data_IF_411236583719
#
_entry.id   IF_411236583719
#
_cell.length_a   1.000
_cell.length_b   1.000
_cell.length_c   1.000
_cell.angle_alpha   90.00
_cell.angle_beta   90.00
_cell.angle_gamma   90.00
#
_symmetry.space_group_name_H-M   'P 1'
#
loop_
_entity.id
_entity.type
_entity.pdbx_description
1 polymer ?
#
# COMPACT_ATOMS: atom_id res chain seq x y z
N UNK A 1 -0.33 7.38 4.36
CA UNK A 1 -2.12 6.73 3.92
C UNK A 1 -2.21 7.65 2.80
N UNK A 2 -2.31 9.29 3.04
CA UNK A 2 -2.90 9.78 1.28
C UNK A 2 -1.56 9.28 0.73
N UNK A 3 -0.38 9.21 0.69
CA UNK A 3 0.66 9.09 -0.04
C UNK A 3 0.16 7.85 -0.89
N UNK A 4 -0.09 6.56 -0.01
CA UNK A 4 -0.07 5.59 -0.94
C UNK A 4 -1.32 5.99 -1.87
N UNK A 5 -2.28 6.43 -1.82
CA UNK A 5 -3.62 6.45 -2.40
C UNK A 5 -3.54 7.35 -3.44
N UNK A 6 -2.36 8.45 -3.55
CA UNK A 6 -2.11 8.87 -4.56
C UNK A 6 -1.36 8.63 -5.54
N UNK A 7 -0.66 7.16 -4.76
CA UNK A 7 0.31 6.43 -5.99
C UNK A 7 -0.34 5.31 -6.22
N UNK A 8 -1.56 5.16 -6.05
CA UNK A 8 -2.40 4.10 -6.74
C UNK A 8 -3.26 5.38 -7.82
N UNK A 9 -3.60 6.71 -7.57
CA UNK A 9 -4.45 7.11 -8.48
C UNK A 9 -3.02 7.84 -9.68
N UNK A 10 -2.14 8.23 -9.14
CA UNK A 10 -0.84 7.67 -10.24
C UNK A 10 -0.43 6.97 -11.38
N UNK A 11 -0.40 5.72 -10.45
CA UNK A 11 -0.10 4.41 -11.35
C UNK A 11 -1.08 4.05 -12.04
N UNK A 12 -2.43 4.08 -11.53
CA UNK A 12 -3.78 3.39 -12.25
C UNK A 12 -3.47 3.77 -14.10
N UNK A 13 -3.52 4.58 -14.51
CA UNK A 13 -3.15 5.08 -16.32
C UNK A 13 -2.35 4.32 -16.73
N UNK A 14 -1.23 3.89 -16.47
CA UNK A 14 -0.06 2.73 -16.91
C UNK A 14 -0.23 1.27 -15.94
N UNK A 15 -1.36 0.89 -15.28
CA UNK A 15 -1.36 -0.40 -14.99
C UNK A 15 -1.42 -1.71 -16.22
N UNK A 16 -1.13 -2.69 -16.39
CA UNK A 16 -1.13 -3.98 -17.23
C UNK A 16 -0.15 -3.79 -18.54
N UNK A 17 0.56 -4.88 -18.70
CA UNK A 17 1.88 -5.22 -19.63
C UNK A 17 1.63 -4.48 -21.02
N UNK A 18 0.14 -4.32 -21.20
CA UNK A 18 -0.52 -3.83 -22.71
C UNK A 18 -0.19 -2.67 -22.66
N UNK A 19 0.29 -1.88 -22.02
CA UNK A 19 1.15 -0.08 -21.52
C UNK A 19 2.36 0.04 -21.47
N UNK A 20 3.15 -1.49 -20.73
CA UNK A 20 4.19 -1.29 -20.74
C UNK A 20 5.31 -0.24 -20.61
N UNK A 21 4.19 0.35 -20.18
CA UNK A 21 5.02 1.71 -19.21
C UNK A 21 6.42 1.51 -18.68
N UNK A 22 8.20 2.17 -19.52
CA UNK A 22 8.96 2.28 -18.87
C UNK A 22 9.76 3.55 -18.20
N UNK A 23 9.17 4.66 -18.58
CA UNK A 23 9.64 5.80 -18.78
C UNK A 23 9.10 6.70 -17.03
N UNK A 24 10.45 7.61 -16.59
CA UNK A 24 9.86 8.63 -15.67
C UNK A 24 8.90 9.82 -15.86
N UNK A 25 9.26 10.28 -17.65
CA UNK A 25 8.18 11.33 -17.69
C UNK A 25 7.04 11.08 -18.05
N UNK A 26 6.52 11.73 -17.27
CA UNK A 26 4.73 11.28 -17.63
C UNK A 26 3.95 12.60 -16.49
N UNK A 27 2.99 12.91 -16.95
CA UNK A 27 2.14 14.26 -16.46
C UNK A 27 1.88 12.95 -15.13
N UNK A 28 1.93 13.57 -13.83
CA UNK A 28 1.42 12.69 -12.85
C UNK A 28 0.31 12.60 -12.73
N UNK A 29 -0.62 13.49 -12.65
CA UNK A 29 -2.07 13.10 -13.00
C UNK A 29 -2.51 13.74 -14.39
N UNK A 30 -3.59 12.73 -14.44
CA UNK A 30 -4.32 12.97 -15.78
C UNK A 30 -5.46 12.65 -15.88
N UNK A 31 -6.52 13.25 -16.89
CA UNK A 31 -7.99 13.34 -16.54
C UNK A 31 -8.27 10.78 -16.74
N UNK A 32 -7.34 9.99 -16.89
CA UNK A 32 -7.74 9.11 -17.09
C UNK A 32 -6.72 8.73 -15.23
N UNK A 33 -6.34 9.47 -14.73
CA UNK A 33 -6.02 8.93 -12.97
C UNK A 33 -6.99 9.18 -12.44
N UNK A 34 -7.34 7.67 -11.87
CA UNK A 34 -8.67 7.65 -10.74
C UNK A 34 -7.88 6.37 -10.02
N UNK A 35 -8.67 6.12 -9.06
CA UNK A 35 -8.85 5.25 -7.83
C UNK A 35 -8.73 3.74 -7.71
N UNK A 36 -8.43 3.21 -7.36
CA UNK A 36 -8.53 1.59 -6.96
C UNK A 36 -8.95 1.16 -6.12
N UNK A 37 -9.04 -0.83 -6.19
CA UNK A 37 -9.46 -1.14 -5.19
C UNK A 37 -7.82 -0.88 -3.97
N UNK A 38 -6.69 -0.72 -4.61
CA UNK A 38 -5.40 -0.25 -3.69
C UNK A 38 -6.33 0.87 -2.62
N UNK A 39 -6.76 2.07 -2.86
CA UNK A 39 -7.49 3.25 -2.20
C UNK A 39 -8.59 2.78 -1.64
N UNK A 40 -9.75 2.03 -2.18
CA UNK A 40 -10.57 1.63 -1.46
C UNK A 40 -10.07 0.53 -0.30
N UNK A 41 -8.98 -0.42 0.07
CA UNK A 41 -9.00 -1.13 0.97
C UNK A 41 -7.97 -0.85 1.66
N UNK A 42 -7.32 0.26 1.52
CA UNK A 42 -6.49 1.76 2.20
C UNK A 42 -7.57 1.94 3.02
N UNK A 43 -8.65 2.58 2.98
CA UNK A 43 -9.20 3.21 3.50
C UNK A 43 -10.19 2.55 4.36
N UNK A 44 -10.78 0.97 3.57
CA UNK A 44 -11.13 0.35 4.63
C UNK A 44 -10.67 -0.47 5.83
N UNK A 45 -8.78 -0.50 5.67
CA UNK A 45 -7.97 -1.52 6.80
C UNK A 45 -7.49 0.24 7.57
N UNK A 46 -7.70 1.10 7.53
CA UNK A 46 -7.26 2.12 8.16
C UNK A 46 -8.49 2.55 9.11
N UNK A 47 -9.85 2.25 8.98
CA UNK A 47 -10.97 2.45 9.63
C UNK A 47 -10.75 1.21 10.89
N UNK A 48 -10.92 0.09 10.17
CA UNK A 48 -10.35 -1.64 10.46
C UNK A 48 -10.08 -1.36 11.95
N UNK A 49 -8.34 -0.59 11.56
CA UNK A 49 -7.19 -0.69 12.54
C UNK A 49 -7.88 0.12 13.82
N UNK A 50 -8.46 1.57 13.32
CA UNK A 50 -8.62 2.41 14.41
C UNK A 50 -10.10 1.38 15.27
N UNK A 51 -10.79 0.89 14.76
CA UNK A 51 -12.08 0.09 15.47
C UNK A 51 -11.23 -1.05 16.24
N UNK A 52 -10.14 -1.57 16.13
CA UNK A 52 -9.67 -2.92 16.07
C UNK A 52 -8.89 -2.08 18.03
N UNK A 53 -8.66 -1.03 18.19
CA UNK A 53 -7.98 -0.58 19.05
C UNK A 53 -6.56 -1.34 20.05
N UNK A 54 -5.93 -1.70 18.50
CA UNK A 54 -4.70 -2.70 18.80
C UNK A 54 -5.05 -4.24 19.13
N UNK A 55 -6.12 -4.27 19.18
CA UNK A 55 -6.24 -5.72 20.11
C UNK A 55 -6.79 -6.61 18.93
N UNK A 56 -5.69 -8.07 18.75
CA UNK A 56 -5.66 -8.59 17.68
C UNK A 56 -6.67 -8.94 17.29
N UNK A 57 -7.91 -9.87 18.00
CA UNK A 57 -9.06 -10.68 17.47
C UNK A 57 -9.82 -9.63 16.80
N UNK A 58 -10.05 -8.64 17.67
CA UNK A 58 -11.26 -7.04 17.42
C UNK A 58 -10.53 -6.62 16.22
N UNK A 59 -9.28 -6.39 15.63
CA UNK A 59 -8.62 -6.11 14.52
C UNK A 59 -9.42 -6.69 13.47
N UNK A 60 -8.90 -7.91 13.27
CA UNK A 60 -9.61 -9.04 12.60
C UNK A 60 -10.61 -8.94 12.11
N UNK A 61 -11.46 -9.03 12.87
CA UNK A 61 -12.91 -8.87 12.92
C UNK A 61 -13.39 -7.82 12.25
N UNK A 62 -12.84 -6.25 12.86
CA UNK A 62 -13.13 -4.67 12.49
C UNK A 62 -12.49 -4.71 10.72
N UNK A 63 -11.60 -5.37 10.34
CA UNK A 63 -10.77 -5.04 9.27
C UNK A 63 -11.56 -5.85 8.56
N UNK A 64 -12.02 -6.99 8.47
CA UNK A 64 -12.64 -8.20 7.86
C UNK A 64 -14.26 -7.67 7.77
N UNK A 65 -14.69 -6.56 8.50
CA UNK A 65 -16.23 -5.95 8.30
C UNK A 65 -16.24 -4.75 7.10
N UNK A 66 -14.87 -3.91 7.78
CA UNK A 66 -14.63 -3.04 6.86
C UNK A 66 -14.45 -3.02 5.26
N UNK A 67 -13.39 -4.52 5.04
CA UNK A 67 -13.03 -4.68 4.03
C UNK A 67 -14.43 -5.08 2.99
N UNK A 68 -15.34 -5.87 3.36
CA UNK A 68 -16.25 -6.27 2.73
C UNK A 68 -17.41 -5.14 3.14
N UNK A 69 -17.66 -4.10 4.00
CA UNK A 69 -18.33 -3.03 3.67
C UNK A 69 -18.15 -2.07 2.42
N UNK A 70 -16.84 -1.68 2.54
CA UNK A 70 -16.13 -1.11 1.50
C UNK A 70 -16.23 -1.64 0.09
N UNK A 71 -16.02 -2.96 -0.01
CA UNK A 71 -15.69 -3.70 -0.94
C UNK A 71 -17.31 -3.68 -1.92
N UNK A 72 -18.03 -3.77 -1.14
CA UNK A 72 -19.58 -3.89 -2.01
C UNK A 72 -20.29 -2.68 -2.30
N UNK A 73 -19.73 -1.39 -1.26
CA UNK A 73 -19.55 0.09 -2.25
C UNK A 73 -19.58 0.25 -2.92
N UNK A 74 -18.05 -0.16 -3.08
CA UNK A 74 -17.23 0.01 -4.76
C UNK A 74 -17.00 -0.95 -5.32
N UNK A 75 -17.96 -1.82 -5.83
CA UNK A 75 -17.82 -3.36 -7.10
C UNK A 75 -16.76 -3.42 -7.88
N UNK A 76 -16.44 -1.80 -8.29
CA UNK A 76 -16.04 -2.03 -9.70
C UNK A 76 -14.70 -1.33 -9.67
N UNK A 77 -14.27 -1.28 -8.47
CA UNK A 77 -12.86 -0.83 -8.15
C UNK A 77 -11.39 -1.40 -8.64
N UNK A 78 -11.87 -2.91 -9.11
CA UNK A 78 -10.84 -3.68 -9.24
C UNK A 78 -10.31 -4.92 -9.17
N UNK A 79 -10.95 -5.31 -7.96
CA UNK A 79 -10.39 -6.51 -7.28
C UNK A 79 -10.24 -7.83 -8.01
N UNK A 80 -9.30 -8.75 -7.37
CA UNK A 80 -8.89 -10.16 -8.26
C UNK A 80 -9.90 -10.89 -7.91
N UNK A 81 -9.83 -11.52 -8.28
CA UNK A 81 -11.32 -12.93 -8.95
C UNK A 81 -11.42 -13.65 -7.43
N UNK A 82 -10.39 -14.19 -6.49
CA UNK A 82 -10.42 -14.56 -5.40
C UNK A 82 -11.33 -13.72 -4.46
N UNK A 83 -10.82 -12.23 -4.36
CA UNK A 83 -11.14 -11.40 -3.14
C UNK A 83 -12.93 -11.29 -3.91
N UNK A 84 -13.06 -11.03 -4.87
CA UNK A 84 -14.47 -10.55 -4.98
C UNK A 84 -15.32 -11.99 -4.79
N UNK A 85 -14.95 -13.25 -4.69
CA UNK A 85 -15.52 -14.07 -4.13
C UNK A 85 -15.77 -14.31 -2.63
N UNK A 86 -14.52 -13.55 -2.06
CA UNK A 86 -14.33 -13.46 -0.56
C UNK A 86 -15.42 -12.56 -0.11
N UNK A 87 -16.08 -11.46 -0.66
CA UNK A 87 -16.39 -10.60 -0.13
C UNK A 87 -17.90 -10.77 -0.34
N UNK A 88 -18.32 -11.70 -0.84
CA UNK A 88 -19.99 -12.32 -1.41
C UNK A 88 -20.00 -13.24 -0.30
N UNK A 89 -19.09 -14.07 0.06
CA UNK A 89 -19.53 -15.30 0.67
C UNK A 89 -20.05 -15.27 1.72
N UNK A 90 -20.75 -16.15 2.66
CA UNK A 90 -21.31 -16.27 3.75
C UNK A 90 -20.35 -16.02 4.74
N UNK A 91 -19.39 -16.99 5.23
CA UNK A 91 -18.42 -17.59 6.06
C UNK A 91 -17.11 -16.92 5.22
N UNK A 92 -16.41 -15.78 5.29
CA UNK A 92 -15.23 -15.16 4.68
C UNK A 92 -14.30 -15.73 5.00
N UNK A 93 -13.85 -16.74 5.56
CA UNK A 93 -12.79 -17.38 5.63
C UNK A 93 -11.36 -16.86 5.03
N UNK A 94 -10.16 -16.71 5.60
CA UNK A 94 -8.80 -16.58 4.70
C UNK A 94 -8.58 -17.54 3.66
N UNK A 95 -7.95 -17.15 2.52
CA UNK A 95 -8.03 -18.09 1.38
C UNK A 95 -6.75 -18.25 1.38
N UNK A 96 -5.11 -17.99 1.98
CA UNK A 96 -4.27 -18.01 1.85
C UNK A 96 -3.07 -17.58 0.48
N UNK A 97 -3.67 -16.55 0.05
CA UNK A 97 -3.49 -15.68 -0.68
C UNK A 97 -1.93 -14.87 -0.40
N UNK A 98 -0.81 -14.60 -1.22
CA UNK A 98 0.10 -14.62 -1.44
C UNK A 98 0.04 -13.35 -2.30
N UNK A 99 -0.76 -12.73 -2.49
CA UNK A 99 -0.47 -11.43 -3.58
C UNK A 99 -0.62 -10.27 -3.09
N UNK A 100 -0.31 -9.31 -3.76
CA UNK A 100 0.55 -8.09 -2.56
C UNK A 100 -0.72 -7.61 -2.64
N UNK A 101 -2.18 -7.56 -2.50
CA UNK A 101 -3.29 -7.23 -2.25
C UNK A 101 -3.32 -6.74 -0.36
N UNK A 102 -2.32 -7.49 0.11
CA UNK A 102 -2.27 -7.49 1.61
C UNK A 102 -0.85 -6.18 1.91
N UNK A 103 -0.20 -5.73 1.32
CA UNK A 103 0.75 -4.74 1.25
C UNK A 103 0.61 -3.49 0.56
N UNK A 104 -0.72 -3.56 -0.21
CA UNK A 104 -1.21 -2.20 -0.49
C UNK A 104 -1.68 -1.43 0.55
N UNK A 105 -2.99 -2.20 0.69
CA UNK A 105 -3.75 -1.60 1.92
C UNK A 105 -3.07 -1.64 3.35
N UNK A 106 -1.75 -1.97 3.73
CA UNK A 106 -1.24 -1.97 5.11
C UNK A 106 -1.06 -0.58 5.44
N UNK A 107 -0.51 0.57 4.92
CA UNK A 107 0.24 1.68 5.15
C UNK A 107 -0.53 2.10 6.24
N UNK A 108 -1.52 2.14 6.59
CA UNK A 108 -2.06 2.66 8.02
C UNK A 108 -1.69 2.21 9.35
N UNK A 109 -1.43 0.85 8.86
CA UNK A 109 -0.79 0.60 10.57
C UNK A 109 1.03 1.11 10.26
N UNK A 110 1.44 1.12 9.31
CA UNK A 110 3.06 1.75 9.92
C UNK A 110 2.96 3.13 10.32
N UNK A 111 1.73 3.78 10.85
CA UNK A 111 1.11 5.23 11.10
C UNK A 111 0.32 4.86 12.57
N UNK A 112 -0.19 4.24 12.58
CA UNK A 112 -1.24 4.04 14.23
C UNK A 112 -0.78 3.66 15.45
N UNK A 113 0.46 3.18 15.29
CA UNK A 113 1.18 2.07 16.30
C UNK A 113 3.14 2.87 16.52
N UNK A 114 2.62 2.51 18.20
CA UNK A 114 3.61 3.56 18.73
C UNK A 114 5.23 2.75 18.88
N UNK A 115 5.09 1.63 18.64
CA UNK A 115 6.47 0.15 18.13
C UNK A 115 6.03 -0.55 17.08
N UNK A 116 7.34 -0.78 16.85
CA UNK A 116 7.80 -1.67 15.55
C UNK A 116 6.75 -2.78 15.95
N UNK A 117 6.99 -3.80 16.93
CA UNK A 117 6.12 -4.71 17.31
C UNK A 117 5.03 -4.84 17.09
N UNK A 118 4.53 -3.80 17.87
CA UNK A 118 2.90 -3.74 17.36
C UNK A 118 2.07 -3.26 15.88
N UNK A 119 3.28 -2.40 15.51
CA UNK A 119 3.09 -2.17 13.90
C UNK A 119 3.25 -3.85 13.50
N UNK A 120 4.02 -4.69 13.38
CA UNK A 120 4.16 -5.94 13.08
C UNK A 120 2.97 -6.74 13.02
N UNK A 121 2.69 -6.91 14.13
CA UNK A 121 1.64 -7.34 14.95
C UNK A 121 0.22 -6.69 14.21
N UNK A 122 -0.01 -5.69 14.11
CA UNK A 122 -1.40 -5.49 13.58
C UNK A 122 -1.12 -5.47 12.31
N UNK A 123 0.10 -5.23 11.17
CA UNK A 123 -0.09 -5.84 9.81
C UNK A 123 -0.11 -7.08 9.85
N UNK A 124 0.39 -7.91 10.51
CA UNK A 124 0.05 -9.31 10.34
C UNK A 124 -1.64 -9.78 10.24
N UNK A 125 -2.48 -9.05 11.24
CA UNK A 125 -3.54 -9.31 11.23
C UNK A 125 -4.42 -8.74 10.35
N UNK A 126 -3.98 -7.58 9.65
CA UNK A 126 -5.04 -6.86 8.83
C UNK A 126 -4.67 -8.28 7.12
N UNK A 127 -3.38 -8.48 7.07
CA UNK A 127 -3.16 -9.70 5.87
C UNK A 127 -3.63 -10.72 6.00
N UNK A 128 -4.22 -11.46 8.10
CA UNK A 128 -4.60 -12.81 7.54
C UNK A 128 -6.15 -12.50 7.50
N UNK A 129 -6.84 -12.03 7.30
CA UNK A 129 -8.29 -11.34 6.82
C UNK A 129 -8.28 -12.59 5.98
N UNK A 130 -7.57 -12.52 4.81
CA UNK A 130 -7.54 -13.16 3.56
C UNK A 130 -5.98 -13.47 3.03
N UNK A 131 -5.01 -12.98 3.35
CA UNK A 131 -3.38 -13.40 2.50
C UNK A 131 -3.15 -13.98 3.91
N UNK A 132 -3.39 -15.08 4.41
CA UNK A 132 -2.81 -15.83 5.44
C UNK A 132 -2.02 -16.61 4.86
N UNK A 133 -1.07 -16.67 3.50
CA UNK A 133 0.32 -17.55 3.59
C UNK A 133 1.48 -16.83 3.75
N UNK A 134 2.39 -16.86 4.32
CA UNK A 134 3.78 -16.55 5.09
C UNK A 134 3.76 -15.55 3.96
N UNK A 135 4.11 -15.41 2.76
CA UNK A 135 4.49 -14.25 1.72
C UNK A 135 3.55 -13.68 1.62
N UNK A 136 2.17 -13.11 1.92
CA UNK A 136 1.35 -12.17 2.30
C UNK A 136 1.39 -11.54 3.57
N UNK A 137 1.66 -12.00 4.42
CA UNK A 137 1.85 -11.80 6.02
C UNK A 137 2.99 -10.89 5.67
N UNK A 138 4.40 -11.41 5.37
CA UNK A 138 5.42 -10.97 4.70
C UNK A 138 5.19 -9.62 4.15
N UNK A 139 4.77 -9.64 3.07
CA UNK A 139 4.45 -8.27 2.27
C UNK A 139 4.12 -6.94 2.92
N UNK A 140 2.92 -7.71 4.26
CA UNK A 140 2.05 -6.38 4.84
C UNK A 140 2.95 -5.78 5.98
N UNK A 141 3.49 -6.87 6.67
CA UNK A 141 4.52 -6.34 7.95
C UNK A 141 5.80 -5.77 7.29
N UNK A 142 6.40 -6.26 5.55
CA UNK A 142 7.79 -5.46 5.15
C UNK A 142 7.51 -4.38 5.27
N UNK A 143 5.52 -3.99 4.07
CA UNK A 143 5.71 -2.24 4.34
C UNK A 143 5.37 -1.67 5.22
N UNK A 144 4.36 -2.28 6.31
CA UNK A 144 4.10 -1.15 7.37
C UNK A 144 5.51 -1.01 8.23
N UNK A 145 6.68 -1.85 8.58
CA UNK A 145 7.90 -1.68 8.64
C UNK A 145 8.61 -0.46 8.07
N UNK A 146 8.10 -0.13 6.77
CA UNK A 146 9.52 0.24 6.36
C UNK A 146 8.37 1.91 6.71
N UNK A 147 7.12 2.36 6.52
CA UNK A 147 6.76 3.02 6.60
C UNK A 147 7.26 3.64 8.33
N UNK A 148 6.81 2.57 8.94
CA UNK A 148 7.04 2.80 10.18
C UNK A 148 8.79 3.19 10.86
N UNK A 149 9.69 3.17 10.37
CA UNK A 149 11.07 3.39 10.24
C UNK A 149 11.42 4.67 9.58
N UNK A 150 10.63 4.67 8.22
CA UNK A 150 10.85 6.09 7.38
C UNK A 150 10.41 7.35 8.53
N UNK A 151 8.64 7.00 9.24
CA UNK A 151 8.52 8.00 10.03
C UNK A 151 8.97 8.77 11.08
N UNK A 152 9.83 7.45 11.21
CA UNK A 152 10.99 7.70 12.96
C UNK A 152 12.02 8.05 12.67
N UNK A 153 12.57 8.55 11.24
CA UNK A 153 13.59 9.14 11.18
C UNK A 153 14.89 8.25 10.92
N UNK A 154 14.48 6.94 10.51
CA UNK A 154 15.52 6.45 10.22
C UNK A 154 15.86 6.35 8.47
N UNK A 155 17.18 6.33 8.40
CA UNK A 155 18.19 6.52 7.45
C UNK A 155 17.62 5.76 6.12
N UNK A 156 17.19 5.57 4.71
CA UNK A 156 17.83 4.82 3.89
C UNK A 156 18.31 3.92 4.01
N UNK A 157 20.09 3.49 4.29
CA UNK A 157 20.50 2.49 4.68
C UNK A 157 20.13 1.08 5.56
N UNK A 158 19.74 2.00 6.69
CA UNK A 158 18.86 1.30 7.85
C UNK A 158 17.77 0.87 7.50
N UNK A 159 16.72 1.41 6.81
CA UNK A 159 15.64 0.89 6.48
C UNK A 159 16.10 -0.38 5.25
N UNK A 160 16.80 -0.17 4.45
CA UNK A 160 17.18 -0.92 3.78
C UNK A 160 17.77 -2.43 4.17
N UNK A 161 19.05 -2.25 5.41
CA UNK A 161 19.35 -3.25 6.07
C UNK A 161 18.45 -3.84 6.87
N UNK A 162 17.66 -3.53 7.57
CA UNK A 162 16.28 -4.02 8.32
C UNK A 162 15.55 -5.20 7.41
N UNK A 163 15.54 -4.23 5.98
CA UNK A 163 14.59 -5.22 5.70
C UNK A 163 15.30 -6.51 4.73
N UNK A 164 16.48 -6.43 4.63
CA UNK A 164 17.02 -7.39 3.93
C UNK A 164 17.20 -8.44 5.35
N UNK A 165 17.48 -8.12 6.10
CA UNK A 165 18.14 -8.86 7.48
C UNK A 165 16.44 -9.62 8.39
N UNK A 166 15.49 -8.54 8.10
CA UNK A 166 14.19 -9.45 8.65
C UNK A 166 13.61 -9.96 8.01
N UNK A 167 13.20 -9.48 6.53
CA UNK A 167 12.39 -10.10 5.79
C UNK A 167 13.01 -11.13 4.73
N UNK A 168 14.09 -10.86 4.38
CA UNK A 168 15.10 -11.39 3.51
C UNK A 168 14.77 -11.38 2.15
N UNK A 169 14.53 -10.20 1.74
CA UNK A 169 14.39 -9.39 0.85
C UNK A 169 15.87 -9.30 -0.39
N UNK A 170 16.04 -9.27 -1.59
CA UNK A 170 16.86 -8.50 -1.99
C UNK A 170 17.05 -7.13 -2.50
N UNK A 171 17.12 -6.16 -1.81
CA UNK A 171 17.45 -4.96 -2.17
C UNK A 171 18.53 -4.26 -2.70
N UNK A 172 19.11 -5.14 -3.37
CA UNK A 172 20.58 -4.62 -4.23
C UNK A 172 20.53 -4.16 -5.54
N UNK A 173 19.14 -4.64 -6.03
CA UNK A 173 19.13 -4.60 -7.43
C UNK A 173 18.83 -2.64 -7.87
N UNK A 174 18.58 -2.44 -8.82
CA UNK A 174 18.38 -1.08 -9.08
C UNK A 174 17.30 -0.95 -9.97
N UNK A 175 16.67 0.16 -9.99
CA UNK A 175 14.90 0.65 -10.87
C UNK A 175 15.79 0.37 -12.57
N UNK A 176 16.77 0.88 -12.63
CA UNK A 176 17.57 0.65 -14.10
C UNK A 176 17.82 -1.06 -14.02
N UNK A 177 17.83 -1.40 -13.41
CA UNK A 177 18.05 -3.38 -13.60
C UNK A 177 16.88 -3.73 -13.74
N UNK A 178 15.91 -3.53 -12.87
CA UNK A 178 14.59 -4.03 -12.67
C UNK A 178 14.14 -3.67 -14.68
N UNK A 179 13.21 -2.49 -14.39
CA UNK A 179 12.90 -1.66 -15.50
C UNK A 179 12.83 -2.66 -17.03
N UNK A 180 14.20 -3.36 -17.67
CA UNK A 180 13.80 -3.53 -18.82
C UNK A 180 13.16 -5.01 -18.54
N UNK A 181 12.92 -6.03 -17.87
CA UNK A 181 12.20 -7.54 -17.59
C UNK A 181 11.06 -7.19 -16.55
N UNK A 182 10.82 -6.24 -16.05
CA UNK A 182 9.58 -6.33 -14.89
C UNK A 182 8.77 -6.49 -15.93
N UNK A 183 7.26 -7.28 -15.30
CA UNK A 183 6.28 -7.20 -15.92
C UNK A 183 5.14 -7.44 -15.54
N UNK A 184 4.20 -7.61 -15.38
CA UNK A 184 2.93 -7.41 -14.64
C UNK A 184 2.73 -8.77 -13.90
N UNK A 185 2.95 -8.54 -12.52
CA UNK A 185 3.03 -9.50 -11.47
C UNK A 185 2.10 -8.99 -10.28
N UNK A 186 1.60 -9.83 -9.39
CA UNK A 186 0.78 -9.67 -8.24
C UNK A 186 1.08 -10.50 -7.13
N UNK A 187 2.13 -10.68 -6.50
CA UNK A 187 2.85 -11.42 -5.54
C UNK A 187 3.61 -10.49 -4.51
N UNK A 188 3.26 -10.79 -3.60
CA UNK A 188 4.22 -9.54 -2.18
C UNK A 188 5.68 -10.36 -2.73
N UNK A 189 6.33 -11.10 -3.04
CA UNK A 189 7.57 -11.56 -3.62
C UNK A 189 8.23 -10.62 -4.45
N UNK A 190 7.70 -10.62 -5.16
CA UNK A 190 7.80 -9.04 -6.68
C UNK A 190 6.95 -8.13 -6.90
N UNK A 191 6.44 -7.72 -5.85
CA UNK A 191 6.08 -6.10 -6.17
C UNK A 191 6.58 -5.82 -4.42
N UNK A 192 6.42 -6.03 -3.69
CA UNK A 192 7.11 -5.16 -2.08
C UNK A 192 8.32 -4.51 -2.55
N UNK A 193 9.36 -5.92 -3.00
CA UNK A 193 10.77 -5.41 -2.95
C UNK A 193 11.25 -4.57 -3.76
N UNK A 194 10.49 -4.32 -5.49
CA UNK A 194 10.68 -3.85 -6.03
C UNK A 194 9.93 -2.18 -5.69
N UNK A 195 8.64 -2.13 -5.17
CA UNK A 195 8.47 -0.90 -4.41
C UNK A 195 9.36 -0.18 -3.43
N UNK A 196 9.44 -0.76 -2.79
CA UNK A 196 10.69 -0.37 -1.83
C UNK A 196 12.13 -0.06 -2.07
N UNK A 197 12.69 -0.50 -3.21
CA UNK A 197 13.67 -0.41 -3.98
C UNK A 197 13.33 1.04 -4.55
N UNK A 198 12.24 1.15 -5.36
CA UNK A 198 11.96 2.42 -5.73
C UNK A 198 11.28 3.65 -5.06
N UNK A 199 11.25 3.27 -3.94
CA UNK A 199 11.71 4.66 -2.33
C UNK A 199 13.12 4.73 -2.48
N UNK A 200 13.93 3.44 -2.19
CA UNK A 200 15.02 3.84 -1.35
C UNK A 200 16.05 4.86 -2.72
N UNK A 201 15.86 4.72 -4.19
CA UNK A 201 16.44 5.30 -4.90
C UNK A 201 15.72 6.76 -5.15
N UNK A 202 14.80 7.04 -4.64
CA UNK A 202 14.38 8.05 -4.99
C UNK A 202 15.11 9.42 -4.03
N UNK A 203 15.13 10.97 -4.57
CA UNK A 203 15.38 11.28 -4.19
C UNK A 203 14.53 12.58 -3.36
N UNK A 204 13.13 12.20 -3.92
CA UNK A 204 11.55 13.41 -3.61
C UNK A 204 10.75 12.43 -3.51
N UNK A 205 9.46 12.75 -2.62
CA UNK A 205 8.30 12.21 -2.90
C UNK A 205 7.19 11.77 -4.33
N UNK A 206 7.88 12.84 -5.02
CA UNK A 206 7.52 12.49 -6.08
C UNK A 206 8.50 11.82 -7.65
N UNK A 207 9.61 11.97 -6.93
CA UNK A 207 11.15 11.10 -7.42
C UNK A 207 10.49 9.49 -7.53
N UNK A 208 9.88 9.36 -6.11
CA UNK A 208 9.35 8.00 -5.64
C UNK A 208 8.75 7.82 -6.55
N UNK A 209 7.24 8.03 -7.04
CA UNK A 209 6.01 7.82 -7.38
C UNK A 209 6.77 7.41 -9.20
N UNK A 210 7.48 8.38 -9.44
CA UNK A 210 7.62 8.38 -10.80
C UNK A 210 8.60 6.88 -11.20
N UNK A 211 9.68 6.88 -10.08
CA UNK A 211 10.43 5.59 -9.97
C UNK A 211 9.55 4.44 -9.97
N UNK A 212 8.50 4.11 -8.84
CA UNK A 212 7.65 3.30 -9.34
C UNK A 212 6.84 2.78 -10.47
N UNK A 213 6.02 3.86 -10.70
CA UNK A 213 5.45 4.02 -12.44
C UNK A 213 6.38 3.00 -13.13
N UNK A 214 7.77 3.85 -13.51
CA UNK A 214 8.96 3.53 -14.79
C UNK A 214 8.55 1.94 -14.58
N UNK A 215 8.83 0.99 -13.28
CA UNK A 215 9.03 -0.24 -13.50
C UNK A 215 7.95 -1.04 -14.31
N UNK A 216 6.40 -0.57 -14.75
CA UNK A 216 5.40 -0.89 -15.46
C UNK A 216 4.92 -1.74 -14.77
N UNK A 217 3.87 -2.87 -15.57
CA UNK A 217 3.27 -3.83 -14.67
C UNK A 217 1.88 -3.60 -13.19
N UNK A 218 2.19 -4.05 -12.39
CA UNK A 218 1.31 -3.64 -11.61
C UNK A 218 1.52 -2.28 -11.14
N UNK A 219 1.25 -1.51 -11.47
CA UNK A 219 2.01 0.12 -11.41
C UNK A 219 0.94 1.06 -10.42
N UNK A 220 -0.15 0.67 -10.46
CA UNK A 220 -0.83 1.47 -9.01
C UNK A 220 -0.57 0.71 -7.95
N UNK A 221 -0.30 -0.76 -7.53
CA UNK A 221 -0.07 -1.39 -6.32
C UNK A 221 1.57 -0.79 -6.31
N UNK A 222 2.08 -0.72 -6.97
CA UNK A 222 3.80 -0.56 -7.08
C UNK A 222 3.90 0.74 -6.34
N UNK A 223 3.00 1.88 -7.00
CA UNK A 223 3.07 3.30 -7.13
C UNK A 223 2.12 3.40 -5.21
N UNK A 224 1.27 2.09 -5.51
CA UNK A 224 0.83 2.78 -3.51
C UNK A 224 1.49 2.39 -2.65
N UNK A 225 2.50 1.43 -2.71
CA UNK A 225 3.02 1.08 -1.93
C UNK A 225 4.42 1.89 -1.45
N UNK A 226 4.67 2.23 -2.40
CA UNK A 226 5.80 3.20 -2.84
C UNK A 226 5.63 4.94 -2.10
N UNK A 227 4.36 5.09 -2.42
CA UNK A 227 4.15 6.30 -2.04
C UNK A 227 3.48 6.47 -0.56
N UNK A 228 3.12 5.28 -0.22
CA UNK A 228 2.90 5.18 1.71
C UNK A 228 3.96 5.62 2.60
N UNK A 229 5.03 4.90 1.80
CA UNK A 229 6.54 4.79 2.19
C UNK A 229 7.22 5.87 1.96
N UNK A 230 6.91 6.87 1.10
CA UNK A 230 7.48 8.34 0.49
C UNK A 230 6.29 9.51 1.76
N UNK A 231 5.22 9.09 1.76
CA UNK A 231 5.23 10.08 2.23
C UNK A 231 5.50 10.42 3.75
N UNK A 232 5.63 9.37 4.29
CA UNK A 232 6.13 8.89 5.62
C UNK A 232 7.66 9.39 5.89
N UNK A 233 9.07 9.29 4.71
CA UNK A 233 10.03 9.55 4.72
C UNK A 233 10.37 10.97 4.34
N UNK A 234 9.35 11.45 3.41
CA UNK A 234 9.46 12.91 3.02
C UNK A 234 8.65 14.14 3.13
N UNK A 235 7.33 13.41 3.41
CA UNK A 235 6.53 14.09 3.68
C UNK A 235 5.70 14.54 2.16
N UNK A 236 4.17 14.90 1.95
CA UNK A 236 3.67 14.41 1.03
C UNK A 236 3.19 16.49 0.78
N UNK A 237 3.50 16.67 -0.45
CA UNK A 237 3.60 18.44 -1.11
C UNK A 237 2.10 18.67 -0.72
N UNK A 238 1.74 19.87 -0.43
CA UNK A 238 0.06 20.35 -0.34
C UNK A 238 -0.31 20.61 -1.11
N UNK A 239 0.05 20.61 -2.34
CA UNK A 239 -0.50 20.62 -3.76
C UNK A 239 -1.02 19.27 -4.36
N UNK A 240 -0.26 18.39 -4.06
CA UNK A 240 -0.43 16.82 -4.29
C UNK A 240 -1.42 16.27 -3.28
N UNK A 241 -1.41 16.99 -1.97
CA UNK A 241 -2.63 16.40 -0.99
C UNK A 241 -4.03 16.87 -1.62
N UNK A 242 -3.90 18.46 -2.08
CA UNK A 242 -5.03 18.42 -1.92
C UNK A 242 -6.07 17.93 -3.41
N UNK A 243 -5.14 17.84 -5.06
CA UNK A 243 -5.34 17.14 -5.58
C UNK A 243 -5.64 16.28 -5.42
N UNK A 244 -5.00 15.35 -4.26
CA UNK A 244 -5.42 13.79 -4.05
C UNK A 244 -6.80 13.66 -3.24
N UNK A 245 -7.08 14.88 -2.57
CA UNK A 245 -8.53 14.65 -1.66
C UNK A 245 -9.70 15.63 -2.56
N UNK A 246 -9.18 15.98 -3.63
CA UNK A 246 -10.70 16.48 -4.89
C UNK A 246 -11.03 15.38 -5.77
N UNK A 247 -10.00 14.34 -5.71
CA UNK A 247 -10.09 13.24 -6.30
C UNK A 247 -11.14 11.72 -5.88
N UNK A 248 -11.26 12.25 -4.48
CA UNK A 248 -11.81 10.96 -3.64
C UNK A 248 -13.39 11.17 -3.70
N UNK A 249 -14.28 10.17 -3.23
CA UNK A 249 -15.58 10.44 -2.70
C UNK A 249 -15.34 11.01 -1.01
N UNK A 250 -16.24 11.73 -1.29
CA UNK A 250 -16.56 12.01 0.17
C UNK A 250 -16.50 10.57 1.80
N UNK A 251 -17.00 9.63 1.45
CA UNK A 251 -16.86 8.70 2.63
C UNK A 251 -15.36 8.33 2.52
N UNK A 252 -14.52 7.83 1.39
CA UNK A 252 -13.07 7.66 1.26
C UNK A 252 -12.30 8.39 2.46
N UNK A 253 -12.50 10.53 1.94
CA UNK A 253 -12.22 11.18 2.24
C UNK A 253 -12.63 11.15 3.76
N UNK A 254 -13.80 10.85 4.45
CA UNK A 254 -13.91 11.26 6.01
C UNK A 254 -13.01 9.80 6.82
N UNK A 255 -12.86 8.43 6.01
CA UNK A 255 -12.24 7.85 6.35
C UNK A 255 -11.00 8.29 6.77
N UNK A 256 -9.82 8.93 5.70
CA UNK A 256 -8.86 9.30 5.50
C UNK A 256 -8.94 10.45 6.93
N UNK A 257 -10.01 11.43 7.20
CA UNK A 257 -9.46 12.66 7.97
C UNK A 257 -10.04 11.75 9.45
N UNK A 258 -10.54 10.54 9.31
CA UNK A 258 -10.97 9.50 10.79
C UNK A 258 -8.90 9.12 11.41
N UNK A 259 -8.45 8.60 10.10
CA UNK A 259 -7.25 8.67 10.44
C UNK A 259 -6.32 9.20 10.99
N UNK A 260 -6.39 10.28 9.86
CA UNK A 260 -5.73 11.95 10.71
C UNK A 260 -5.65 12.40 11.73
N UNK A 261 -7.12 12.33 12.15
CA UNK A 261 -7.64 12.71 14.01
C UNK A 261 -6.92 11.77 14.80
N UNK A 262 -6.96 10.34 14.46
CA UNK A 262 -6.23 9.48 15.30
C UNK A 262 -4.63 9.45 15.18
N UNK A 263 -3.74 9.52 14.35
CA UNK A 263 -1.86 10.22 14.18
C UNK A 263 -2.07 11.20 14.59
N UNK A 264 -3.33 12.09 14.80
CA UNK A 264 -2.91 14.02 15.48
C UNK A 264 -3.12 13.87 17.18
N UNK A 265 -3.34 12.68 17.47
CA UNK A 265 -3.54 12.36 19.03
C UNK A 265 -2.54 11.75 19.42
N UNK A 266 -1.56 11.62 19.08
CA UNK A 266 -0.36 10.89 19.37
C UNK A 266 1.49 11.71 19.63
#
# INVERSE_FOLDING_TARGET
MLGAILGDIVGSPYEFDHNNYKHKDFPLLSEKSHFTDDTVMTAAVAVGLIDGKGLPERTFCAVQHEMRFWGREYPHAGYGGMFRRWLHAENPNPYGSFGNGSAMRVSAAGWLFDTLDKTLEMAKVTAEVTHNHPEGIKGAQATAAVIFLARTGHSKPEIKQYVEQTFGYDLNRTCDEIRPTYHHVETCQETVPEAIIAFLESVSFEDALRNAVSLGGDSDTLACITGGIAEAFYGMPQELRDETLKRLPEDIRKGYELFRWNIGQR
#
